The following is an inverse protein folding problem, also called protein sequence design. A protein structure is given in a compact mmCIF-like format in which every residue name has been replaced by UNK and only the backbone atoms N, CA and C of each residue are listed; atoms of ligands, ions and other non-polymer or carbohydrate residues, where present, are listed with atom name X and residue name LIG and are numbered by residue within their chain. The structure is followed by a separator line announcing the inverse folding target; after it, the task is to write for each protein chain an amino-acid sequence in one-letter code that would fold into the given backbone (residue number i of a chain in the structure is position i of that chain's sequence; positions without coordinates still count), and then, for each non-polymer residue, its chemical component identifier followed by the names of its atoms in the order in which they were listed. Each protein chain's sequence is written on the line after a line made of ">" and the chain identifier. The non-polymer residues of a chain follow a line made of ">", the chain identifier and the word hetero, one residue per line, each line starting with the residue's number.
data_IF_430526362824
#
_entry.id   IF_430526362824
#
_cell.length_a   1.000
_cell.length_b   1.000
_cell.length_c   1.000
_cell.angle_alpha   90.00
_cell.angle_beta   90.00
_cell.angle_gamma   90.00
#
_symmetry.space_group_name_H-M   'P 1'
#
loop_
_entity.id
_entity.type
_entity.pdbx_description
1 polymer ?
#
# COMPACT_ATOMS: atom_id res chain seq x y z
N UNK A 1 14.97 66.98 8.26
CA UNK A 1 15.31 65.83 8.05
C UNK A 1 14.15 64.41 7.90
N UNK A 2 14.05 64.70 6.47
CA UNK A 2 13.41 63.45 5.98
C UNK A 2 14.15 61.65 5.54
N UNK A 3 13.75 60.89 6.63
CA UNK A 3 14.45 59.40 5.80
C UNK A 3 14.17 58.86 5.33
N UNK A 4 14.85 58.88 3.76
CA UNK A 4 14.72 57.74 2.66
C UNK A 4 14.67 56.47 3.18
N UNK A 5 13.30 55.89 3.37
CA UNK A 5 13.08 54.55 3.40
C UNK A 5 13.66 53.81 1.71
N UNK A 6 14.46 53.61 1.18
CA UNK A 6 14.81 53.17 -0.09
C UNK A 6 14.33 51.39 0.09
N UNK A 7 12.92 51.38 -0.38
CA UNK A 7 12.33 49.84 0.04
C UNK A 7 13.56 48.32 -0.79
N UNK A 8 14.06 47.92 -0.13
CA UNK A 8 15.25 46.63 -0.22
C UNK A 8 14.64 46.27 -1.62
N UNK A 9 13.45 46.17 -2.10
CA UNK A 9 13.21 45.31 -3.08
C UNK A 9 12.29 46.43 -4.34
N UNK A 10 12.32 46.09 -5.31
CA UNK A 10 11.37 46.97 -6.16
C UNK A 10 10.22 46.15 -6.72
N UNK A 11 9.22 46.61 -7.09
CA UNK A 11 8.31 46.16 -7.44
C UNK A 11 7.93 44.57 -8.56
N UNK A 12 9.03 44.90 -9.39
CA UNK A 12 8.92 43.67 -10.48
C UNK A 12 9.80 42.33 -9.80
N UNK A 13 11.14 42.85 -8.82
CA UNK A 13 11.40 41.63 -7.42
C UNK A 13 10.24 41.11 -6.88
N UNK A 14 9.69 42.08 -6.28
CA UNK A 14 8.99 41.06 -5.31
C UNK A 14 7.51 40.41 -6.41
N UNK A 15 6.80 41.01 -7.29
CA UNK A 15 6.30 39.83 -8.31
C UNK A 15 7.01 38.51 -9.27
N UNK A 16 8.31 38.98 -9.16
CA UNK A 16 9.12 37.79 -9.44
C UNK A 16 9.28 36.79 -8.69
N UNK A 17 9.47 37.51 -7.25
CA UNK A 17 9.53 36.34 -6.17
C UNK A 17 8.60 35.72 -5.72
N UNK A 18 7.19 36.08 -5.81
CA UNK A 18 6.15 35.78 -5.61
C UNK A 18 5.62 34.59 -6.85
N UNK A 19 5.71 35.04 -7.76
CA UNK A 19 5.56 34.54 -9.19
C UNK A 19 6.28 32.52 -8.86
N UNK A 20 7.73 32.69 -8.48
CA UNK A 20 8.68 31.61 -8.48
C UNK A 20 8.45 30.79 -7.23
N UNK A 21 7.88 31.26 -5.84
CA UNK A 21 7.31 30.77 -5.22
C UNK A 21 5.85 29.83 -5.24
N UNK A 22 5.01 30.38 -5.73
CA UNK A 22 3.96 29.96 -6.52
C UNK A 22 4.13 28.53 -7.34
N UNK A 23 5.16 28.89 -7.94
CA UNK A 23 5.92 27.83 -8.84
C UNK A 23 6.22 26.45 -7.64
N UNK A 24 7.28 26.94 -6.83
CA UNK A 24 7.65 26.24 -5.73
C UNK A 24 6.04 25.46 -4.71
N UNK A 25 5.03 25.87 -4.52
CA UNK A 25 4.37 25.40 -4.31
C UNK A 25 3.64 24.81 -4.62
N UNK A 26 3.21 25.40 -5.95
CA UNK A 26 2.90 24.22 -6.81
C UNK A 26 3.31 22.80 -7.07
N UNK A 27 4.63 22.77 -7.31
CA UNK A 27 5.17 21.49 -7.11
C UNK A 27 5.49 20.42 -6.16
N UNK A 28 4.98 20.80 -4.66
CA UNK A 28 5.10 20.39 -3.44
C UNK A 28 3.49 19.68 -3.52
N UNK A 29 2.50 20.85 -4.15
CA UNK A 29 1.18 19.88 -4.44
C UNK A 29 1.24 18.81 -5.16
N UNK A 30 1.83 18.69 -6.45
CA UNK A 30 2.02 17.75 -7.34
C UNK A 30 2.53 16.32 -7.04
N UNK A 31 3.04 16.30 -6.08
CA UNK A 31 3.77 15.57 -5.40
C UNK A 31 2.20 14.87 -4.78
N UNK A 32 1.26 15.47 -3.97
CA UNK A 32 -0.08 14.37 -3.07
C UNK A 32 -0.91 14.08 -3.87
N UNK A 33 -0.59 13.62 -5.31
CA UNK A 33 -1.89 13.27 -5.81
C UNK A 33 -1.37 11.47 -5.37
N UNK A 34 -2.39 11.42 -5.01
CA UNK A 34 -2.44 9.59 -4.15
C UNK A 34 -2.30 8.53 -5.42
N UNK A 35 -1.22 7.63 -5.24
CA UNK A 35 -1.31 6.80 -6.61
C UNK A 35 -2.46 6.23 -6.19
N UNK A 36 -3.56 6.05 -7.76
CA UNK A 36 -4.49 5.49 -7.65
C UNK A 36 -4.33 3.64 -8.79
N UNK A 37 -5.09 2.41 -8.63
CA UNK A 37 -5.05 1.54 -9.63
C UNK A 37 -6.60 1.40 -9.52
N UNK A 38 -7.23 1.30 -10.26
CA UNK A 38 -8.86 1.08 -10.48
C UNK A 38 -9.63 1.98 -9.49
N UNK A 39 -9.37 2.93 -8.94
CA UNK A 39 -9.61 3.78 -8.19
C UNK A 39 -9.22 3.62 -6.68
N UNK A 40 -8.53 2.51 -6.24
CA UNK A 40 -8.01 2.27 -5.00
C UNK A 40 -6.86 2.54 -4.83
N UNK A 41 -7.05 3.75 -3.24
CA UNK A 41 -5.69 4.56 -3.19
C UNK A 41 -4.52 3.63 -3.01
N UNK A 42 -3.61 4.38 -3.06
CA UNK A 42 -1.95 3.23 -2.54
C UNK A 42 -1.16 4.06 -1.76
N UNK A 43 -0.78 3.91 -0.87
CA UNK A 43 -0.01 4.46 0.59
C UNK A 43 1.56 3.73 0.52
N UNK A 44 2.21 4.63 0.91
CA UNK A 44 3.47 3.74 1.41
C UNK A 44 3.14 2.62 2.90
N UNK A 45 3.63 1.64 3.31
CA UNK A 45 3.97 0.70 4.38
C UNK A 45 5.19 1.40 5.38
N UNK A 46 4.57 2.26 6.05
CA UNK A 46 5.13 2.44 6.74
C UNK A 46 6.64 3.54 6.57
N UNK A 47 7.99 2.81 6.88
CA UNK A 47 8.74 3.62 6.04
C UNK A 47 9.21 2.43 5.27
N UNK A 48 8.99 1.39 4.66
CA UNK A 48 9.83 0.51 3.67
C UNK A 48 10.14 1.54 2.52
N UNK A 49 8.94 2.06 1.57
CA UNK A 49 8.83 2.59 -0.22
C UNK A 49 8.11 1.97 -0.15
N UNK A 50 7.75 0.44 0.23
CA UNK A 50 6.23 -0.44 -0.67
C UNK A 50 5.45 0.19 -0.89
N UNK A 51 4.31 0.52 -1.60
CA UNK A 51 3.17 0.96 -2.25
C UNK A 51 1.95 -0.07 -2.09
N UNK A 52 1.25 -0.19 -1.25
CA UNK A 52 0.62 -0.59 -0.87
C UNK A 52 -1.02 -0.37 -1.17
N UNK A 53 -2.44 -1.16 -1.42
CA UNK A 53 -3.36 -0.41 -1.46
C UNK A 53 -3.85 -0.02 -0.11
N UNK A 54 -4.76 0.68 -0.17
CA UNK A 54 -5.44 1.26 1.47
C UNK A 54 -6.37 0.38 1.70
N UNK A 55 -6.58 -0.31 0.80
CA UNK A 55 -7.91 -1.53 0.94
C UNK A 55 -7.34 -2.87 0.79
N UNK A 56 -7.25 -3.47 2.22
CA UNK A 56 -6.40 -5.41 2.01
C UNK A 56 -7.59 -5.50 1.60
N UNK A 57 -7.42 -7.17 1.43
CA UNK A 57 -8.16 -8.50 1.29
C UNK A 57 -7.62 -9.34 1.92
N UNK A 58 -8.45 -9.63 3.13
CA UNK A 58 -8.62 -10.62 4.49
C UNK A 58 -8.86 -12.05 4.22
N UNK A 59 -7.84 -12.45 4.85
CA UNK A 59 -7.88 -13.58 4.48
C UNK A 59 -8.49 -15.03 5.40
N UNK A 60 -8.79 -14.41 6.11
CA UNK A 60 -10.32 -15.94 7.39
C UNK A 60 -11.13 -16.09 6.78
N UNK A 61 -12.09 -15.98 5.67
CA UNK A 61 -12.96 -16.19 5.31
C UNK A 61 -13.07 -16.71 3.84
N UNK A 62 -11.05 -17.06 3.41
CA UNK A 62 -11.26 -17.85 2.40
C UNK A 62 -10.81 -18.97 2.72
N UNK A 63 -10.58 -20.02 3.73
CA UNK A 63 -10.76 -21.06 4.10
C UNK A 63 -12.13 -21.88 4.16
N UNK A 64 -13.20 -20.62 4.67
CA UNK A 64 -14.63 -21.06 4.59
C UNK A 64 -15.51 -21.04 3.72
N UNK A 65 -14.97 -20.72 2.55
CA UNK A 65 -15.67 -21.23 1.25
C UNK A 65 -16.32 -22.44 0.84
N UNK A 66 -17.52 -23.10 0.51
CA UNK A 66 -17.54 -24.36 0.07
C UNK A 66 -16.83 -24.87 -1.19
N UNK A 67 -16.69 -24.23 -2.29
CA UNK A 67 -16.05 -23.97 -3.11
C UNK A 67 -15.00 -23.44 -3.00
N UNK A 68 -13.88 -23.88 -3.32
CA UNK A 68 -12.36 -23.62 -2.72
C UNK A 68 -12.35 -22.85 -4.02
N UNK A 69 -12.77 -22.92 -5.56
CA UNK A 69 -12.48 -21.88 -6.49
C UNK A 69 -12.78 -20.54 -6.60
N UNK A 70 -14.04 -20.76 -5.51
CA UNK A 70 -14.71 -18.77 -5.52
C UNK A 70 -13.73 -18.36 -4.88
N UNK A 71 -12.53 -19.21 -3.61
CA UNK A 71 -11.82 -18.20 -3.24
C UNK A 71 -10.71 -17.90 -3.61
N UNK A 72 -10.52 -18.26 -4.74
CA UNK A 72 -9.46 -18.48 -5.60
C UNK A 72 -9.93 -17.45 -6.87
N UNK A 73 -11.19 -17.23 -7.45
CA UNK A 73 -12.13 -16.20 -7.86
C UNK A 73 -11.93 -14.72 -7.29
N UNK A 74 -12.11 -14.53 -5.99
CA UNK A 74 -11.79 -13.56 -5.27
C UNK A 74 -10.75 -13.07 -5.49
N UNK A 75 -9.81 -13.78 -4.43
CA UNK A 75 -8.33 -13.34 -4.59
C UNK A 75 -7.83 -12.78 -6.07
N UNK A 76 -7.77 -13.15 -7.22
CA UNK A 76 -7.57 -13.04 -8.35
C UNK A 76 -8.65 -11.75 -8.77
N UNK A 77 -9.66 -11.73 -8.42
CA UNK A 77 -10.89 -10.37 -8.61
C UNK A 77 -10.36 -9.58 -8.20
N UNK A 78 -10.13 -9.14 -6.68
CA UNK A 78 -9.39 -8.21 -5.70
C UNK A 78 -8.36 -7.23 -6.50
N UNK A 79 -7.04 -8.42 -6.57
CA UNK A 79 -5.95 -8.33 -7.53
C UNK A 79 -5.98 -7.58 -8.70
N UNK A 80 -7.24 -7.97 -9.62
CA UNK A 80 -6.94 -7.38 -10.83
C UNK A 80 -7.82 -6.53 -10.84
N UNK A 81 -8.61 -5.78 -9.83
CA UNK A 81 -9.21 -4.60 -9.39
C UNK A 81 -8.48 -3.53 -8.17
N UNK A 82 -7.12 -3.65 -8.45
CA UNK A 82 -5.73 -3.23 -7.63
C UNK A 82 -6.30 -3.09 -6.59
N UNK A 83 -6.49 -3.93 -5.38
CA UNK A 83 -5.47 -4.70 -4.15
C UNK A 83 -4.70 -5.27 -4.43
N UNK A 84 -3.91 -5.07 -3.96
CA UNK A 84 -1.96 -5.58 -3.36
C UNK A 84 -2.01 -5.79 -1.85
N UNK A 85 -2.54 -5.48 -1.18
CA UNK A 85 -1.91 -6.01 0.49
C UNK A 85 -3.56 -7.03 0.89
N UNK A 86 -3.02 -8.15 0.70
CA UNK A 86 -3.35 -9.58 0.84
C UNK A 86 -2.96 -9.91 2.64
N UNK A 87 -3.63 -9.90 3.39
CA UNK A 87 -3.82 -10.38 4.57
C UNK A 87 -3.78 -12.02 4.74
N UNK A 88 -3.19 -12.54 6.22
CA UNK A 88 -3.14 -14.28 6.00
C UNK A 88 -3.13 -14.03 7.65
N UNK A 89 -3.09 -15.16 7.97
CA UNK A 89 -2.49 -15.69 9.34
C UNK A 89 -2.46 -17.54 8.88
N UNK A 90 -1.32 -18.04 9.64
CA UNK A 90 -0.58 -19.25 9.64
C UNK A 90 -2.10 -20.38 10.28
N UNK A 91 -3.01 -19.82 10.86
CA UNK A 91 -3.50 -20.40 12.03
C UNK A 91 -5.54 -20.02 11.50
N UNK A 92 -5.23 -19.22 10.28
CA UNK A 92 -6.98 -19.24 9.83
C UNK A 92 -6.98 -20.55 9.27
N UNK A 93 -8.31 -21.02 9.18
CA UNK A 93 -8.67 -22.42 9.34
C UNK A 93 -7.87 -23.54 9.16
N UNK A 94 -6.94 -24.10 10.43
CA UNK A 94 -6.10 -24.64 10.30
C UNK A 94 -5.03 -24.61 8.88
N UNK A 95 -4.37 -23.82 8.33
CA UNK A 95 -3.78 -23.35 7.00
C UNK A 95 -4.64 -23.41 6.00
N UNK A 96 -5.83 -23.54 5.80
CA UNK A 96 -6.43 -23.51 4.27
C UNK A 96 -6.70 -22.12 3.78
N UNK A 97 -6.91 -21.09 4.69
CA UNK A 97 -6.80 -19.90 3.50
C UNK A 97 -5.33 -19.23 3.05
N UNK A 98 -4.46 -20.07 3.72
CA UNK A 98 -3.08 -19.75 2.81
C UNK A 98 -2.41 -20.81 2.19
N UNK A 99 -2.99 -21.92 2.07
CA UNK A 99 -3.25 -23.07 0.78
C UNK A 99 -3.88 -22.53 -0.28
N UNK A 100 -5.23 -21.71 -0.12
CA UNK A 100 -6.23 -21.10 -1.04
C UNK A 100 -5.51 -20.05 -1.50
N UNK A 101 -4.82 -18.93 -0.93
CA UNK A 101 -4.32 -17.86 -1.29
C UNK A 101 -2.51 -18.16 -2.22
N UNK A 102 -2.44 -19.26 -1.59
CA UNK A 102 -1.24 -19.49 -2.05
C UNK A 102 -1.26 -19.89 -4.20
N UNK A 103 -2.46 -21.16 -3.97
CA UNK A 103 -2.95 -21.12 -5.35
C UNK A 103 -3.30 -20.44 -6.36
N UNK A 104 -3.98 -19.14 -5.22
CA UNK A 104 -4.84 -18.06 -6.19
C UNK A 104 -3.07 -17.01 -7.10
N UNK A 105 -2.62 -16.69 -6.25
CA UNK A 105 -1.03 -16.35 -6.42
C UNK A 105 -0.53 -17.13 -7.44
N UNK A 106 -0.18 -17.72 -7.78
CA UNK A 106 0.04 -18.68 -9.52
C UNK A 106 0.00 -17.69 -10.31
N UNK A 107 0.66 -18.40 -11.25
CA UNK A 107 0.19 -17.89 -12.97
C UNK A 107 0.52 -16.43 -13.12
N UNK A 108 1.82 -15.73 -12.32
CA UNK A 108 1.99 -14.31 -12.11
C UNK A 108 1.21 -13.52 -11.45
N UNK A 109 0.39 -13.95 -10.67
CA UNK A 109 -0.35 -13.37 -9.44
C UNK A 109 0.94 -12.68 -8.20
N UNK A 110 1.84 -13.41 -8.40
CA UNK A 110 2.37 -12.99 -6.73
C UNK A 110 2.55 -12.09 -7.06
N UNK A 111 3.90 -11.21 -7.86
CA UNK A 111 4.14 -10.03 -8.30
C UNK A 111 3.49 -9.18 -8.64
N UNK A 112 2.04 -9.15 -8.29
CA UNK A 112 0.94 -7.75 -8.21
C UNK A 112 0.97 -8.17 -6.52
N UNK A 113 1.12 -8.88 -5.75
CA UNK A 113 0.42 -8.79 -4.57
C UNK A 113 1.49 -8.67 -3.40
N UNK A 114 1.36 -7.48 -2.04
CA UNK A 114 1.86 -7.54 -0.82
C UNK A 114 1.62 -8.89 -0.10
N UNK A 115 1.76 -9.82 -0.06
CA UNK A 115 1.47 -10.61 0.97
C UNK A 115 1.98 -10.82 2.37
N UNK A 116 0.88 -11.04 3.04
CA UNK A 116 1.41 -10.93 4.96
C UNK A 116 0.88 -11.98 5.28
N UNK A 117 1.51 -12.35 6.55
CA UNK A 117 0.45 -13.54 7.43
C UNK A 117 1.32 -13.26 8.95
N UNK A 118 0.62 -13.89 9.42
CA UNK A 118 0.85 -13.69 10.96
C UNK A 118 0.74 -14.92 11.87
N UNK A 119 1.77 -15.23 12.72
CA UNK A 119 2.16 -15.95 13.71
C UNK A 119 2.03 -16.14 14.91
N UNK A 120 1.53 -16.81 15.60
CA UNK A 120 1.41 -16.66 17.04
C UNK A 120 2.86 -17.36 18.07
N UNK A 121 3.48 -18.27 17.56
CA UNK A 121 4.60 -19.18 18.04
C UNK A 121 5.20 -17.99 18.39
N UNK A 122 5.54 -17.75 20.46
CA UNK A 122 6.32 -16.99 21.19
C UNK A 122 7.59 -17.16 21.54
N UNK A 123 7.49 -18.43 20.96
CA UNK A 123 9.52 -18.95 20.97
C UNK A 123 10.09 -18.75 19.74
N UNK A 124 11.27 -18.51 19.31
CA UNK A 124 12.27 -18.47 18.46
C UNK A 124 11.85 -19.68 17.17
N UNK A 125 11.66 -21.04 17.83
CA UNK A 125 11.66 -22.12 17.23
C UNK A 125 10.73 -22.19 17.07
N UNK A 126 9.47 -21.95 17.22
CA UNK A 126 7.77 -21.91 17.19
C UNK A 126 7.41 -21.19 16.31
N UNK A 127 8.10 -19.84 16.20
CA UNK A 127 7.83 -18.58 15.13
C UNK A 127 8.52 -19.03 14.13
N UNK A 128 9.94 -19.69 14.05
CA UNK A 128 10.38 -19.56 12.45
C UNK A 128 9.65 -21.45 12.11
N UNK A 129 9.19 -22.45 12.97
CA UNK A 129 8.73 -23.37 12.88
C UNK A 129 7.61 -23.05 11.38
N UNK A 130 6.13 -22.18 12.32
CA UNK A 130 5.26 -21.51 11.91
C UNK A 130 5.44 -20.49 10.36
N UNK A 131 6.41 -20.01 10.19
CA UNK A 131 7.00 -19.07 9.17
C UNK A 131 7.33 -19.89 8.22
N UNK A 132 7.87 -20.84 8.55
CA UNK A 132 8.19 -21.97 7.27
C UNK A 132 7.44 -22.95 7.03
N UNK A 133 6.06 -23.12 7.65
CA UNK A 133 4.98 -24.00 7.33
C UNK A 133 4.30 -23.02 6.80
N UNK A 134 3.79 -21.75 6.51
CA UNK A 134 3.32 -20.61 5.78
C UNK A 134 3.79 -20.85 4.48
#
# INVERSE_FOLDING_TARGET
>A
MRSNWDSAFSRREFVGMAAASLLMAGTLNASAAEERKSGIPYRTLGRTGEKVSAIGLGGYHLGKQNDPEESIRIIRAGIDEGINFLDNCWDYNGGESELRMGKALREGYRQKAFLMTKIDGRTKTAAAAQLNES
#
